data_IF_577002366554
#
_entry.id   IF_577002366554
#
_cell.length_a   1.000
_cell.length_b   1.000
_cell.length_c   1.000
_cell.angle_alpha   90.00
_cell.angle_beta   90.00
_cell.angle_gamma   90.00
#
_symmetry.space_group_name_H-M   'P 1'
#
loop_
_entity.id
_entity.type
_entity.pdbx_description
1 polymer ?
#
# COMPACT_ATOMS: atom_id res chain seq x y z
N UNK A 1 -7.72 -7.57 42.70
CA UNK A 1 -7.80 -6.49 42.44
C UNK A 1 -7.55 -6.52 40.99
N UNK A 2 -8.96 -5.80 40.63
CA UNK A 2 -8.95 -5.39 39.27
C UNK A 2 -7.97 -4.26 38.82
N UNK A 3 -6.79 -5.10 37.04
CA UNK A 3 -6.06 -3.75 37.00
C UNK A 3 -6.91 -2.79 36.18
N UNK A 4 -6.34 -1.96 36.49
CA UNK A 4 -7.42 -0.49 35.91
C UNK A 4 -6.69 -0.45 34.52
N UNK A 5 -7.47 -0.20 33.64
CA UNK A 5 -7.03 -0.25 32.21
C UNK A 5 -6.59 1.51 31.93
N UNK A 6 -5.30 1.53 31.85
CA UNK A 6 -4.76 2.94 31.17
C UNK A 6 -4.56 2.87 29.74
N UNK A 7 -5.78 3.28 29.18
CA UNK A 7 -5.43 3.36 27.39
C UNK A 7 -4.83 5.01 27.36
N UNK A 8 -3.64 4.78 27.06
CA UNK A 8 -2.26 6.18 26.84
C UNK A 8 -2.64 6.09 25.27
N UNK A 9 -4.21 6.73 25.03
CA UNK A 9 -4.21 7.25 23.80
C UNK A 9 -3.05 8.60 22.88
N UNK A 10 -2.08 8.26 22.71
CA UNK A 10 -1.14 9.24 21.84
C UNK A 10 -1.79 9.78 21.18
N UNK A 11 -2.90 10.65 21.09
CA UNK A 11 -2.98 11.46 20.26
C UNK A 11 -1.82 12.49 20.01
N UNK A 12 -0.80 12.14 19.37
CA UNK A 12 -0.21 13.13 18.19
C UNK A 12 -0.83 13.43 16.94
N UNK A 13 -1.74 14.87 17.56
CA UNK A 13 -2.28 15.42 16.75
C UNK A 13 -1.04 16.46 15.78
N UNK A 14 -0.75 15.65 14.52
CA UNK A 14 0.25 16.28 13.90
C UNK A 14 -0.51 17.20 12.89
N UNK A 15 -0.62 18.41 12.75
CA UNK A 15 -1.37 19.37 11.60
C UNK A 15 -0.46 18.35 10.70
N UNK A 16 -1.32 17.77 9.59
CA UNK A 16 -1.51 17.99 8.25
C UNK A 16 -1.93 18.83 7.48
N UNK A 17 -0.91 19.54 6.51
CA UNK A 17 -1.55 20.47 5.45
C UNK A 17 -3.09 19.82 5.02
N UNK A 18 -4.25 20.77 4.91
CA UNK A 18 -5.16 20.17 3.94
C UNK A 18 -5.45 21.66 2.86
N UNK A 19 -5.73 20.67 1.35
CA UNK A 19 -6.41 21.60 0.65
C UNK A 19 -7.06 20.98 -0.26
N UNK A 20 -8.08 19.42 -0.47
CA UNK A 20 -8.86 18.54 0.63
C UNK A 20 -8.70 17.14 0.52
N UNK A 21 -7.78 16.64 0.92
CA UNK A 21 -7.86 15.16 0.50
C UNK A 21 -8.89 14.36 1.78
N UNK A 22 -10.10 13.72 1.68
CA UNK A 22 -10.76 12.80 2.24
C UNK A 22 -11.35 11.72 1.37
N UNK A 23 -11.04 10.18 1.62
CA UNK A 23 -11.13 9.44 1.07
C UNK A 23 -11.62 8.21 1.98
N UNK A 24 -12.87 7.25 1.81
CA UNK A 24 -13.71 6.36 3.12
C UNK A 24 -14.09 5.76 2.13
N UNK A 25 -13.81 4.13 1.71
CA UNK A 25 -14.88 3.32 0.94
C UNK A 25 -15.26 2.12 1.79
N UNK A 26 -16.51 2.39 2.25
CA UNK A 26 -17.03 0.94 3.45
C UNK A 26 -17.82 0.20 2.26
N UNK A 27 -17.33 -0.03 0.94
CA UNK A 27 -17.56 -0.85 0.12
C UNK A 27 -17.00 -0.36 -0.98
N UNK A 28 -16.94 -0.94 -2.14
CA UNK A 28 -16.16 -0.61 -3.52
C UNK A 28 -17.42 -0.27 -4.69
N UNK A 29 -18.86 -1.09 -4.21
CA UNK A 29 -20.03 -0.53 -5.11
C UNK A 29 -20.70 1.17 -6.07
N UNK A 30 -20.32 1.26 -7.22
CA UNK A 30 -20.46 2.34 -7.53
C UNK A 30 -18.87 3.51 -7.55
N UNK A 31 -17.81 3.03 -6.71
CA UNK A 31 -16.30 3.98 -6.41
C UNK A 31 -16.15 3.98 -7.50
N UNK A 32 -15.76 5.38 -7.70
CA UNK A 32 -15.28 5.94 -9.40
C UNK A 32 -13.42 5.39 -8.96
N UNK A 33 -12.99 4.25 -9.16
CA UNK A 33 -11.37 3.42 -9.26
C UNK A 33 -11.67 3.79 -10.59
N UNK A 34 -10.25 3.97 -11.07
CA UNK A 34 -9.64 3.30 -12.64
C UNK A 34 -9.06 2.47 -12.23
N UNK A 35 -9.74 1.38 -12.95
CA UNK A 35 -8.63 -0.02 -12.94
C UNK A 35 -7.86 -0.48 -14.14
N UNK A 36 -7.16 -0.99 -13.59
CA UNK A 36 -5.72 -1.53 -14.12
C UNK A 36 -5.46 -3.10 -14.37
N UNK A 37 -5.26 -4.13 -15.44
CA UNK A 37 -4.56 -5.54 -15.06
C UNK A 37 -6.17 -5.75 -14.99
N UNK A 38 -5.96 -6.93 -13.78
CA UNK A 38 -6.69 -7.79 -13.59
C UNK A 38 -8.30 -7.09 -12.45
N UNK A 39 -7.57 -6.15 -12.02
CA UNK A 39 -9.18 -5.51 -10.73
C UNK A 39 -10.07 -5.40 -10.96
N UNK A 40 -10.94 -5.90 -10.55
CA UNK A 40 -12.34 -5.85 -11.08
C UNK A 40 -13.02 -5.23 -9.86
N UNK A 41 -14.70 -5.21 -9.81
CA UNK A 41 -15.89 -4.78 -8.94
C UNK A 41 -16.40 -6.30 -9.15
N UNK A 42 -16.52 -7.11 -7.38
CA UNK A 42 -17.53 -8.00 -8.02
C UNK A 42 -18.83 -7.87 -7.43
N UNK A 43 -19.27 -9.01 -7.91
CA UNK A 43 -21.20 -8.70 -7.97
C UNK A 43 -21.71 -7.95 -6.35
N UNK A 44 -20.83 -8.51 -5.43
CA UNK A 44 -21.06 -7.90 -3.74
C UNK A 44 -20.78 -6.89 -3.63
N UNK A 45 -19.81 -6.12 -4.55
CA UNK A 45 -19.44 -4.84 -4.30
C UNK A 45 -18.09 -4.45 -3.15
N UNK A 46 -17.33 -5.92 -3.55
CA UNK A 46 -15.47 -5.82 -3.17
C UNK A 46 -15.42 -5.26 -4.27
N UNK A 47 -13.58 -4.90 -4.26
CA UNK A 47 -12.70 -4.71 -5.31
C UNK A 47 -12.11 -6.19 -4.90
N UNK A 48 -11.64 -6.56 -5.74
CA UNK A 48 -11.22 -7.78 -6.21
C UNK A 48 -9.63 -7.21 -6.93
N UNK A 49 -8.69 -7.49 -6.34
CA UNK A 49 -7.57 -7.13 -7.30
C UNK A 49 -7.02 -8.46 -8.14
N UNK A 50 -6.45 -9.47 -7.25
CA UNK A 50 -5.91 -10.92 -8.32
C UNK A 50 -5.83 -11.54 -7.39
N UNK A 51 -5.73 -12.96 -7.84
CA UNK A 51 -5.89 -14.85 -6.71
C UNK A 51 -4.47 -15.15 -7.18
N UNK A 52 -3.41 -14.70 -8.20
CA UNK A 52 -2.13 -15.35 -8.57
C UNK A 52 -1.56 -14.37 -9.00
N UNK A 53 0.13 -15.00 -8.69
CA UNK A 53 0.72 -14.32 -8.93
C UNK A 53 1.69 -13.89 -10.51
N UNK A 54 1.03 -14.36 -11.07
CA UNK A 54 0.92 -14.11 -12.55
C UNK A 54 0.41 -13.04 -13.42
N UNK A 55 -0.13 -11.97 -13.12
CA UNK A 55 -1.10 -10.98 -13.21
C UNK A 55 -0.85 -9.86 -12.68
N UNK A 56 -0.79 -8.54 -13.07
CA UNK A 56 -0.68 -7.23 -12.58
C UNK A 56 -2.40 -6.92 -11.84
N UNK A 57 -2.36 -5.88 -11.32
CA UNK A 57 -4.19 -6.21 -10.79
C UNK A 57 -3.92 -4.50 -9.79
N UNK A 58 -4.37 -3.10 -10.55
CA UNK A 58 -3.79 -2.37 -10.05
C UNK A 58 -5.45 -1.27 -9.79
N UNK A 59 -5.50 -0.68 -8.61
CA UNK A 59 -6.76 0.22 -8.52
C UNK A 59 -6.57 1.55 -8.01
N UNK A 60 -6.91 2.45 -8.76
CA UNK A 60 -6.16 4.37 -8.40
C UNK A 60 -7.43 5.37 -8.40
N UNK A 61 -7.66 5.70 -7.44
CA UNK A 61 -8.25 6.78 -7.22
C UNK A 61 -7.67 7.98 -8.19
N UNK A 62 -9.30 8.48 -9.13
CA UNK A 62 -8.72 9.22 -9.86
C UNK A 62 -8.58 10.83 -10.03
N UNK A 63 -8.44 10.93 -8.73
CA UNK A 63 -7.50 12.32 -7.89
C UNK A 63 -6.03 11.94 -7.60
N UNK A 64 -5.70 13.02 -8.47
CA UNK A 64 -4.08 12.91 -8.12
C UNK A 64 -3.64 13.63 -6.59
N UNK A 65 -3.35 13.56 -5.54
CA UNK A 65 -2.98 13.84 -4.17
C UNK A 65 -1.53 14.75 -4.44
N UNK A 66 -1.68 15.87 -3.74
CA UNK A 66 -0.63 16.76 -3.89
C UNK A 66 -0.01 16.45 -2.45
N UNK A 67 0.97 15.77 -2.32
CA UNK A 67 1.79 15.42 -1.21
C UNK A 67 2.43 16.59 -0.09
N UNK A 68 3.47 18.20 -1.16
CA UNK A 68 4.34 18.59 -0.68
C UNK A 68 3.66 20.29 -1.36
N UNK A 69 3.85 20.82 -0.55
CA UNK A 69 4.00 22.76 -1.73
C UNK A 69 4.94 23.44 -1.38
N UNK A 70 6.18 22.44 -0.53
CA UNK A 70 7.84 23.21 -0.61
C UNK A 70 8.21 21.85 -0.48
N UNK A 71 9.23 22.09 -1.06
CA UNK A 71 10.90 21.41 -0.78
C UNK A 71 10.79 20.77 0.60
N UNK A 72 10.63 21.96 1.47
CA UNK A 72 11.11 21.33 3.07
C UNK A 72 10.06 21.82 4.02
N UNK A 73 8.54 21.23 3.63
CA UNK A 73 7.49 20.58 4.53
C UNK A 73 7.70 19.22 4.46
N UNK A 74 6.52 18.74 5.65
CA UNK A 74 6.92 17.33 5.58
C UNK A 74 5.47 17.16 5.78
N UNK A 75 5.33 15.64 5.08
CA UNK A 75 3.97 15.28 5.12
C UNK A 75 4.05 14.28 5.90
N UNK A 76 2.38 13.86 6.39
CA UNK A 76 2.30 13.05 7.02
C UNK A 76 1.04 12.60 6.65
N UNK A 77 0.96 11.11 6.04
CA UNK A 77 0.03 10.47 5.40
C UNK A 77 -0.28 9.29 6.12
N UNK A 78 -1.88 9.21 6.97
CA UNK A 78 -2.22 7.83 7.51
C UNK A 78 -2.98 6.79 6.46
N UNK A 79 -2.49 5.76 6.57
CA UNK A 79 -3.15 4.66 5.42
C UNK A 79 -3.65 3.53 6.81
N UNK A 80 -5.18 3.60 6.25
CA UNK A 80 -5.58 2.23 6.74
C UNK A 80 -6.40 1.24 6.04
N UNK A 81 -6.07 0.35 6.03
CA UNK A 81 -6.72 -1.53 4.91
C UNK A 81 -6.87 -2.24 5.45
N UNK A 82 -8.30 -2.44 5.24
CA UNK A 82 -9.13 -4.14 5.75
C UNK A 82 -8.96 -4.94 4.63
N UNK A 83 -8.51 -6.39 4.89
CA UNK A 83 -8.83 -7.39 3.87
C UNK A 83 -8.77 -8.39 4.33
N UNK A 84 -11.01 -8.71 3.69
CA UNK A 84 -11.34 -9.77 3.93
C UNK A 84 -10.60 -11.23 4.15
N UNK A 85 -9.87 -11.00 2.69
CA UNK A 85 -9.00 -12.55 2.58
C UNK A 85 -8.20 -11.86 1.32
N UNK A 86 -6.78 -12.26 1.90
CA UNK A 86 -5.76 -12.42 1.00
C UNK A 86 -4.88 -13.78 0.81
N UNK A 87 -4.39 -14.07 -0.36
CA UNK A 87 -3.53 -14.66 -0.69
C UNK A 87 -2.24 -14.92 -1.37
N UNK A 88 -1.82 -13.41 -1.59
CA UNK A 88 -0.98 -12.80 -2.25
C UNK A 88 -0.96 -11.73 -1.58
N UNK A 89 0.66 -10.68 -1.43
CA UNK A 89 0.97 -9.84 -1.02
C UNK A 89 0.44 -8.66 -1.91
N UNK A 90 0.06 -7.20 -1.40
CA UNK A 90 -0.46 -6.18 -1.75
C UNK A 90 0.76 -5.23 -1.45
N UNK A 91 0.47 -4.48 -2.69
CA UNK A 91 1.32 -3.22 -1.88
C UNK A 91 0.24 -2.10 -2.46
N UNK A 92 0.49 -0.33 -1.70
CA UNK A 92 -0.78 0.52 -1.38
C UNK A 92 0.41 1.52 -2.10
N UNK A 93 0.54 1.63 -3.10
CA UNK A 93 1.89 2.59 -3.61
C UNK A 93 1.44 3.93 -3.80
N UNK A 94 2.36 4.87 -3.69
CA UNK A 94 1.96 6.49 -4.45
C UNK A 94 3.44 6.67 -5.30
N UNK A 95 3.11 6.99 -6.13
CA UNK A 95 3.81 7.57 -7.12
C UNK A 95 3.22 8.53 -7.98
N UNK A 96 4.13 9.33 -8.83
CA UNK A 96 3.60 10.96 -9.67
C UNK A 96 2.43 10.43 -10.94
N UNK A 97 2.71 9.34 -11.56
CA UNK A 97 1.64 9.08 -12.86
C UNK A 97 0.80 8.22 -12.51
N UNK A 98 -0.05 7.98 -13.76
CA UNK A 98 -1.02 6.69 -13.45
C UNK A 98 -0.60 5.70 -13.95
N UNK A 99 0.87 5.78 -14.41
CA UNK A 99 1.11 4.53 -15.03
C UNK A 99 2.47 3.90 -14.58
N UNK A 100 2.59 2.73 -14.57
CA UNK A 100 4.03 2.40 -14.26
C UNK A 100 4.58 1.68 -15.21
N UNK A 101 5.46 2.63 -16.51
CA UNK A 101 6.13 1.57 -17.28
C UNK A 101 7.07 0.54 -16.72
N UNK A 102 6.84 -0.76 -17.35
CA UNK A 102 7.50 -1.58 -17.25
C UNK A 102 7.10 -2.32 -15.59
N UNK A 103 5.56 -1.66 -14.98
CA UNK A 103 4.99 -3.03 -14.13
C UNK A 103 5.12 -4.31 -14.58
N UNK A 104 5.57 -5.17 -13.81
CA UNK A 104 5.71 -6.94 -14.20
C UNK A 104 5.24 -7.55 -13.18
N UNK A 105 4.25 -8.65 -13.06
CA UNK A 105 3.87 -9.33 -11.99
C UNK A 105 4.40 -10.59 -11.42
N UNK A 106 4.19 -11.24 -10.43
CA UNK A 106 5.04 -11.87 -9.81
C UNK A 106 5.68 -11.13 -8.83
N UNK A 107 7.92 -11.57 -8.85
CA UNK A 107 8.51 -10.49 -7.87
C UNK A 107 8.37 -8.92 -8.01
N UNK A 108 7.67 -8.35 -8.93
CA UNK A 108 7.83 -7.33 -8.86
C UNK A 108 6.50 -6.55 -8.59
N UNK A 109 5.66 -7.38 -8.24
CA UNK A 109 4.18 -6.72 -7.58
C UNK A 109 3.38 -5.92 -8.20
N UNK A 110 3.59 -5.65 -9.25
CA UNK A 110 2.82 -4.99 -10.33
C UNK A 110 3.59 -3.18 -10.18
N UNK A 111 4.35 -3.21 -9.97
CA UNK A 111 5.46 -1.94 -9.48
C UNK A 111 6.05 -1.53 -10.16
N UNK A 112 7.42 -2.55 -10.53
CA UNK A 112 8.64 -3.01 -11.13
C UNK A 112 9.12 -3.69 -12.04
N UNK A 113 10.50 -3.72 -12.92
CA UNK A 113 10.60 -4.79 -13.68
C UNK A 113 12.27 -5.27 -13.41
N UNK A 114 12.72 -5.75 -13.58
CA UNK A 114 13.97 -6.15 -13.72
C UNK A 114 14.90 -4.88 -14.46
N UNK A 115 14.65 -3.93 -15.53
CA UNK A 115 14.95 -2.77 -15.64
C UNK A 115 14.71 -1.45 -15.05
N UNK A 116 13.76 -1.29 -13.93
CA UNK A 116 14.22 -0.35 -12.85
C UNK A 116 14.05 -0.73 -11.54
N UNK A 117 13.86 -1.46 -11.34
CA UNK A 117 14.14 -2.07 -9.45
C UNK A 117 15.34 -1.56 -9.34
N UNK A 118 14.78 -0.56 -8.22
CA UNK A 118 16.27 0.47 -7.36
C UNK A 118 16.37 1.27 -8.20
N UNK A 119 15.81 2.09 -9.32
CA UNK A 119 15.85 3.43 -9.86
C UNK A 119 15.27 4.62 -9.37
N UNK A 120 15.94 5.30 -8.45
CA UNK A 120 15.53 6.22 -7.81
C UNK A 120 14.69 7.55 -8.70
N UNK A 121 14.89 7.51 -9.94
CA UNK A 121 13.62 7.90 -11.23
C UNK A 121 12.34 7.62 -10.65
N UNK A 122 12.23 6.28 -10.14
CA UNK A 122 10.51 5.72 -10.63
C UNK A 122 9.34 6.91 -9.38
N UNK A 123 10.46 7.34 -8.03
CA UNK A 123 9.56 7.97 -7.55
C UNK A 123 8.24 7.42 -6.86
N UNK A 124 9.06 5.94 -6.36
CA UNK A 124 7.28 5.50 -5.74
C UNK A 124 7.77 5.11 -4.31
N UNK A 125 7.00 5.33 -3.74
CA UNK A 125 7.06 5.18 -2.36
C UNK A 125 5.84 4.36 -2.08
N UNK A 126 5.98 2.78 -1.18
CA UNK A 126 4.72 1.98 -1.08
C UNK A 126 5.19 1.40 0.53
N UNK A 127 3.71 1.13 0.68
CA UNK A 127 3.68 0.26 2.15
C UNK A 127 2.96 -1.69 1.26
N UNK A 128 3.61 -2.45 2.00
CA UNK A 128 3.15 -3.70 1.43
C UNK A 128 2.45 -4.53 2.82
N UNK A 129 1.96 -4.95 2.57
CA UNK A 129 1.10 -6.32 3.59
C UNK A 129 1.72 -7.34 2.36
N UNK A 130 3.08 -7.93 3.42
CA UNK A 130 3.83 -9.47 2.53
C UNK A 130 3.08 -10.67 3.43
N UNK A 131 2.39 -11.63 2.60
CA UNK A 131 2.34 -12.86 2.39
C UNK A 131 3.11 -13.66 2.46
N UNK A 132 3.66 -13.64 1.71
CA UNK A 132 4.67 -14.74 1.01
C UNK A 132 6.36 -14.30 0.95
N UNK A 133 7.02 -15.11 1.83
CA UNK A 133 8.49 -15.12 2.01
C UNK A 133 9.47 -14.79 0.52
N UNK A 134 10.23 -14.49 0.51
CA UNK A 134 11.27 -14.44 -1.09
C UNK A 134 12.82 -14.02 -0.02
N UNK A 135 13.16 -15.27 -0.10
CA UNK A 135 14.62 -14.99 0.44
C UNK A 135 15.94 -14.17 -0.51
N UNK A 136 15.74 -14.14 -1.59
CA UNK A 136 16.33 -13.50 -2.62
C UNK A 136 16.01 -11.94 -2.73
N UNK A 137 15.11 -11.91 -1.90
CA UNK A 137 14.74 -10.19 -1.63
C UNK A 137 15.01 -9.62 -0.49
N UNK A 138 15.43 -10.42 0.40
CA UNK A 138 15.99 -10.53 1.88
C UNK A 138 14.39 -9.94 3.10
N UNK A 139 13.78 -11.00 2.55
CA UNK A 139 12.51 -10.85 3.16
C UNK A 139 12.75 -11.86 4.38
N UNK A 140 11.93 -10.83 5.32
CA UNK A 140 11.79 -10.92 6.75
C UNK A 140 11.51 -12.23 7.45
N UNK A 141 10.14 -12.65 6.57
CA UNK A 141 8.93 -13.78 6.40
C UNK A 141 8.04 -13.41 5.65
N UNK A 142 7.38 -14.77 6.07
CA UNK A 142 5.67 -14.47 5.76
C UNK A 142 4.61 -14.13 5.88
N UNK A 143 4.67 -13.35 6.65
CA UNK A 143 3.79 -12.01 7.32
C UNK A 143 4.52 -11.49 7.73
N UNK A 144 4.36 -10.30 7.08
CA UNK A 144 5.08 -8.90 7.39
C UNK A 144 4.55 -7.50 7.02
N UNK A 145 4.92 -6.50 7.12
CA UNK A 145 5.06 -4.86 6.96
C UNK A 145 5.96 -4.66 6.41
N UNK A 146 5.77 -4.39 4.96
CA UNK A 146 7.35 -3.82 4.30
C UNK A 146 6.89 -2.28 3.50
N UNK A 147 8.09 -1.70 4.27
CA UNK A 147 8.05 -0.29 3.35
C UNK A 147 9.12 0.12 2.39
N UNK A 148 8.99 0.31 1.62
CA UNK A 148 9.73 -0.01 -0.09
C UNK A 148 10.02 1.72 -0.56
N UNK A 149 10.98 1.98 -0.87
CA UNK A 149 10.95 2.87 -2.30
C UNK A 149 12.30 2.73 -3.42
N UNK A 150 11.09 3.61 -4.55
CA UNK A 150 11.80 2.84 -5.90
C UNK A 150 12.34 1.42 -6.52
N UNK A 151 11.88 0.43 -5.55
CA UNK A 151 11.95 -1.07 -5.70
C UNK A 151 11.53 -2.14 -5.11
N UNK A 152 11.52 -3.35 -5.80
CA UNK A 152 11.04 -4.36 -4.88
C UNK A 152 11.53 -4.89 -3.29
N UNK A 153 12.75 -3.94 -3.15
CA UNK A 153 13.33 -4.14 -1.88
C UNK A 153 12.59 -3.44 -0.49
N UNK A 154 12.26 -4.41 0.62
CA UNK A 154 11.59 -3.12 1.70
C UNK A 154 12.83 -2.22 1.90
N UNK A 155 12.71 -1.23 2.60
CA UNK A 155 13.39 -0.41 3.10
C UNK A 155 13.87 -0.68 4.48
N UNK A 156 12.69 -1.10 5.18
CA UNK A 156 12.43 -1.29 6.77
C UNK A 156 10.63 -2.38 6.45
N UNK A 157 11.07 -3.33 7.74
CA UNK A 157 9.73 -4.11 7.49
C UNK A 157 9.59 -4.56 9.14
N UNK A 158 8.65 -4.93 9.57
CA UNK A 158 8.41 -5.92 10.84
C UNK A 158 7.46 -7.12 10.64
N UNK A 159 8.04 -7.81 11.25
CA UNK A 159 6.22 -9.48 11.11
C UNK A 159 4.95 -8.46 11.86
N UNK A 160 4.18 -9.15 11.24
CA UNK A 160 2.94 -9.06 11.51
C UNK A 160 2.65 -9.82 13.02
N UNK A 161 2.06 -8.56 13.77
CA UNK A 161 1.69 -9.39 15.27
C UNK A 161 0.46 -9.35 15.77
N UNK A 162 0.02 -9.85 16.37
CA UNK A 162 -1.37 -9.38 17.22
C UNK A 162 -0.78 -9.17 18.71
N UNK A 163 -1.48 -7.90 18.89
CA UNK A 163 -1.42 -7.09 20.37
C UNK A 163 -2.56 -7.39 21.09
N UNK A 164 -2.53 -8.27 22.04
CA UNK A 164 -4.11 -8.20 22.83
C UNK A 164 -4.35 -6.89 23.94
N UNK A 165 -5.08 -6.44 23.99
CA UNK A 165 -5.55 -5.48 24.88
C UNK A 165 -5.59 -5.48 26.15
#
# INVERSE_FOLDING_TARGET
MCPKLIILLFFQTIFAYSEDPSFTYNGFKSVNLTLDGRAKFTSNGLLELTNTRHETAHAFHPKQVKLKNSSNSNVYAHLFAYFWKSTVSVRLPLFPKRSLPGASSALYLGLFDATNDGNSSNHVFAVELDTMQNPELDDIDSNHVGVGTNGIRSYSSASAAYYAN
#
